data_IF_462300286793
#
_entry.id   IF_462300286793
#
_cell.length_a   1.000
_cell.length_b   1.000
_cell.length_c   1.000
_cell.angle_alpha   90.00
_cell.angle_beta   90.00
_cell.angle_gamma   90.00
#
_symmetry.space_group_name_H-M   'P 1'
#
loop_
_entity.id
_entity.type
_entity.pdbx_description
1 polymer ?
#
# COMPACT_ATOMS: atom_id res chain seq x y z
N UNK A 1 -14.30 7.66 1.87
CA UNK A 1 -13.54 8.24 3.41
C UNK A 1 -12.66 6.83 3.94
N UNK A 2 -11.64 7.10 4.13
CA UNK A 2 -10.32 6.19 4.59
C UNK A 2 -9.94 6.52 6.33
N UNK A 3 -9.15 5.85 6.79
CA UNK A 3 -8.92 5.50 8.22
C UNK A 3 -7.41 5.41 8.09
N UNK A 4 -6.07 5.51 8.30
CA UNK A 4 -4.84 5.51 8.49
C UNK A 4 -4.33 5.38 9.86
N UNK A 5 -3.95 4.68 10.12
CA UNK A 5 -2.80 4.25 11.48
C UNK A 5 -1.56 3.92 11.39
N UNK A 6 -0.79 4.19 12.42
CA UNK A 6 0.58 4.03 12.50
C UNK A 6 1.11 3.77 14.05
N UNK A 7 1.72 2.56 14.15
CA UNK A 7 1.81 1.97 15.11
C UNK A 7 3.20 1.57 15.38
N UNK A 8 4.14 1.70 16.43
CA UNK A 8 5.50 1.17 16.61
C UNK A 8 5.02 -0.66 16.40
N UNK A 9 5.72 -0.90 15.60
CA UNK A 9 5.93 -2.39 15.43
C UNK A 9 5.95 -3.28 16.57
N UNK A 10 4.21 -4.33 16.71
CA UNK A 10 4.07 -5.08 17.62
C UNK A 10 5.22 -5.95 17.26
N UNK A 11 5.81 -7.13 18.12
CA UNK A 11 6.42 -8.15 17.91
C UNK A 11 5.57 -9.56 17.58
N UNK A 12 4.64 -9.30 17.88
CA UNK A 12 3.66 -10.74 17.48
C UNK A 12 2.82 -10.25 16.82
N UNK A 13 2.76 -11.04 15.87
CA UNK A 13 1.52 -11.29 14.63
C UNK A 13 -0.32 -11.08 15.19
N UNK A 14 -0.44 -11.76 16.24
CA UNK A 14 -1.29 -11.82 17.04
C UNK A 14 -1.91 -9.90 17.38
N UNK A 15 -1.08 -9.47 18.11
CA UNK A 15 -1.31 -8.11 18.09
C UNK A 15 -0.94 -6.93 17.30
N UNK A 16 -0.68 -7.51 15.96
CA UNK A 16 -0.76 -6.43 14.57
C UNK A 16 -2.40 -6.90 14.45
N UNK A 17 -3.02 -8.46 13.94
CA UNK A 17 -4.45 -8.26 13.77
C UNK A 17 -4.98 -7.84 15.21
N UNK A 18 -5.02 -7.52 15.96
CA UNK A 18 -5.66 -6.82 17.11
C UNK A 18 -5.42 -5.46 16.71
N UNK A 19 -4.56 -4.80 16.40
CA UNK A 19 -4.52 -3.47 15.88
C UNK A 19 -4.93 -2.96 14.60
N UNK A 20 -5.20 -4.39 13.84
CA UNK A 20 -5.91 -4.19 12.69
C UNK A 20 -7.59 -4.12 12.55
N UNK A 21 -7.90 -4.86 13.30
CA UNK A 21 -9.32 -5.04 14.16
C UNK A 21 -9.57 -3.89 14.64
N UNK A 22 -8.72 -2.99 15.79
CA UNK A 22 -9.22 -1.95 16.26
C UNK A 22 -9.67 -0.92 15.52
N UNK A 23 -8.48 -1.15 14.23
CA UNK A 23 -8.82 0.20 13.16
C UNK A 23 -9.82 -0.02 11.93
N UNK A 24 -10.15 -0.95 12.20
CA UNK A 24 -11.82 -1.83 11.62
C UNK A 24 -12.58 -1.18 12.08
N UNK A 25 -12.93 -1.25 13.45
CA UNK A 25 -13.92 -0.84 14.21
C UNK A 25 -13.75 0.09 14.43
N UNK A 26 -13.02 1.22 14.58
CA UNK A 26 -12.85 3.12 15.08
C UNK A 26 -13.47 3.46 13.38
N UNK A 27 -13.14 2.74 12.15
CA UNK A 27 -13.78 3.05 10.70
C UNK A 27 -15.29 2.87 10.79
N UNK A 28 -15.28 1.38 10.96
CA UNK A 28 -16.67 0.95 10.54
C UNK A 28 -16.83 0.40 12.44
N UNK A 29 -17.63 1.38 13.08
CA UNK A 29 -18.36 0.59 14.32
C UNK A 29 -19.58 -0.10 14.40
N UNK A 30 -20.48 -0.43 13.69
CA UNK A 30 -21.08 -1.70 13.61
C UNK A 30 -21.00 -2.71 13.25
N UNK A 31 -19.40 -3.09 13.04
CA UNK A 31 -18.91 -4.41 13.00
C UNK A 31 -17.91 -4.72 13.76
N UNK A 32 -17.87 -4.12 15.22
CA UNK A 32 -17.55 -4.13 16.34
C UNK A 32 -18.19 -5.67 17.46
N UNK A 33 -19.73 -5.88 17.27
CA UNK A 33 -20.48 -6.56 17.51
C UNK A 33 -20.60 -8.14 16.86
N UNK A 34 -19.53 -7.82 15.16
CA UNK A 34 -19.56 -9.02 14.55
C UNK A 34 -18.58 -9.68 14.52
N UNK A 35 -18.47 -11.18 14.87
CA UNK A 35 -17.73 -12.23 14.96
C UNK A 35 -17.02 -12.43 13.20
N UNK A 36 -15.72 -11.52 13.07
CA UNK A 36 -14.98 -11.24 11.79
C UNK A 36 -13.62 -11.80 12.27
N UNK A 37 -13.25 -12.68 11.00
CA UNK A 37 -11.73 -13.36 10.68
C UNK A 37 -11.23 -12.58 9.44
N UNK A 38 -10.10 -12.53 9.57
CA UNK A 38 -8.92 -12.21 7.91
C UNK A 38 -8.86 -13.39 7.49
N UNK A 39 -9.05 -13.29 6.18
CA UNK A 39 -8.17 -14.18 5.18
C UNK A 39 -7.81 -13.91 3.82
N UNK A 40 -6.73 -14.56 3.50
CA UNK A 40 -5.73 -13.89 2.49
C UNK A 40 -6.50 -14.49 1.05
N UNK A 41 -6.06 -13.95 -0.16
CA UNK A 41 -6.34 -14.53 -1.51
C UNK A 41 -4.87 -14.98 -1.75
N UNK A 42 -5.26 -15.79 -3.48
CA UNK A 42 -4.11 -16.34 -3.32
C UNK A 42 -2.88 -15.68 -3.61
N UNK A 43 -3.06 -14.35 -3.93
CA UNK A 43 -1.40 -13.76 -3.84
C UNK A 43 -1.25 -12.57 -3.06
N UNK A 44 -1.79 -13.51 -1.41
CA UNK A 44 -1.33 -12.57 -0.07
C UNK A 44 -2.71 -11.68 0.46
N UNK A 45 -3.64 -11.05 -0.51
CA UNK A 45 -4.00 -9.84 -0.06
C UNK A 45 -5.05 -10.42 0.66
N UNK A 46 -5.14 -9.50 1.97
CA UNK A 46 -5.84 -9.74 3.59
C UNK A 46 -7.42 -9.34 2.43
N UNK A 47 -8.54 -9.92 3.48
CA UNK A 47 -9.78 -9.60 3.42
C UNK A 47 -10.73 -9.82 4.55
N UNK A 48 -11.72 -9.10 4.77
CA UNK A 48 -12.39 -9.34 5.85
C UNK A 48 -13.49 -10.45 5.67
N UNK A 49 -14.07 -11.37 6.43
CA UNK A 49 -14.84 -12.27 6.42
C UNK A 49 -15.69 -11.91 7.68
N UNK A 50 -16.86 -12.72 7.65
CA UNK A 50 -18.21 -13.12 8.53
C UNK A 50 -17.38 -14.22 9.43
N UNK A 51 -16.85 -14.45 10.55
CA UNK A 51 -16.33 -15.97 11.33
C UNK A 51 -17.66 -17.10 11.16
N UNK A 52 -18.97 -16.34 11.33
CA UNK A 52 -20.09 -17.38 10.99
C UNK A 52 -20.49 -17.91 10.05
N UNK A 53 -20.25 -17.38 8.98
CA UNK A 53 -20.87 -17.63 7.40
C UNK A 53 -19.75 -17.87 6.49
N UNK A 54 -18.67 -17.47 6.44
CA UNK A 54 -17.57 -17.41 5.83
C UNK A 54 -17.40 -16.63 4.35
N UNK A 55 -18.86 -15.63 4.63
CA UNK A 55 -18.88 -15.01 3.38
C UNK A 55 -17.98 -13.45 3.73
N UNK A 56 -17.40 -13.20 2.43
CA UNK A 56 -16.48 -11.68 2.30
C UNK A 56 -17.59 -10.72 3.15
N UNK A 57 -16.97 -9.84 3.83
CA UNK A 57 -17.57 -8.57 4.25
C UNK A 57 -17.63 -7.73 3.10
N UNK A 58 -18.48 -6.92 2.88
CA UNK A 58 -18.29 -5.81 1.36
C UNK A 58 -18.01 -4.17 1.93
N UNK A 59 -17.73 -3.63 1.44
CA UNK A 59 -17.46 -1.84 1.50
C UNK A 59 -16.24 -1.91 2.97
N UNK A 60 -15.55 -2.63 3.28
CA UNK A 60 -14.27 -2.69 3.58
C UNK A 60 -13.32 -2.95 3.03
N UNK A 61 -12.25 -2.12 3.03
CA UNK A 61 -10.89 -2.54 2.24
C UNK A 61 -10.18 -2.15 2.95
N UNK A 62 -8.92 -3.06 2.94
CA UNK A 62 -7.86 -2.37 3.73
C UNK A 62 -5.84 -2.68 3.28
N UNK A 63 -5.24 -2.08 4.03
CA UNK A 63 -3.91 -2.64 3.27
C UNK A 63 -3.08 -2.35 4.25
N UNK A 64 -1.93 -3.27 4.26
CA UNK A 64 -1.17 -2.94 5.75
C UNK A 64 0.33 -3.27 5.25
N UNK A 65 1.33 -2.36 5.83
CA UNK A 65 2.67 -2.89 5.73
C UNK A 65 3.72 -2.16 7.30
N UNK A 66 4.77 -3.27 7.17
CA UNK A 66 5.34 -3.08 7.87
C UNK A 66 7.39 -2.44 7.79
N UNK A 67 8.06 -1.38 8.30
CA UNK A 67 9.42 -2.09 7.98
C UNK A 67 10.14 -0.80 9.02
N UNK A 68 11.53 -1.56 9.38
CA UNK A 68 11.91 -0.83 10.17
C UNK A 68 11.32 -0.41 11.66
N UNK A 69 10.50 -1.14 12.17
CA UNK A 69 10.20 -1.12 13.86
C UNK A 69 9.08 -0.15 13.64
N UNK A 70 7.97 0.40 12.57
CA UNK A 70 6.78 0.66 12.41
C UNK A 70 6.08 0.03 11.22
N UNK A 71 4.47 -0.19 11.86
CA UNK A 71 3.76 -0.98 11.34
C UNK A 71 2.43 0.08 11.09
N UNK A 72 1.32 -0.39 10.11
CA UNK A 72 0.70 0.84 9.43
C UNK A 72 -0.37 0.10 8.78
N UNK A 73 -1.68 0.34 9.06
CA UNK A 73 -2.59 0.46 7.96
C UNK A 73 -3.40 1.27 7.71
N UNK A 74 -4.44 1.02 6.35
CA UNK A 74 -5.54 2.18 5.76
C UNK A 74 -6.53 1.13 5.91
N UNK A 75 -7.51 1.81 6.08
CA UNK A 75 -8.73 0.90 5.93
C UNK A 75 -10.05 2.30 5.48
N UNK A 76 -10.64 1.36 4.38
CA UNK A 76 -10.95 2.26 3.52
C UNK A 76 -12.39 1.29 2.58
N UNK A 77 -13.57 2.49 2.45
CA UNK A 77 -14.64 2.39 1.72
C UNK A 77 -14.43 1.46 0.28
N UNK A 78 -13.63 1.88 -0.52
CA UNK A 78 -12.58 1.28 -1.79
C UNK A 78 -11.53 0.72 -1.63
N UNK A 79 -11.32 0.07 -2.95
CA UNK A 79 -10.15 -1.04 -3.01
C UNK A 79 -8.60 0.78 -2.91
N UNK A 80 -8.12 -0.18 -1.86
CA UNK A 80 -6.45 0.73 -1.66
C UNK A 80 -5.08 -0.11 -1.74
N UNK A 81 -4.40 0.55 -1.34
CA UNK A 81 -2.95 -0.19 -1.19
C UNK A 81 -2.27 0.56 -0.24
N UNK A 82 -1.48 0.26 0.41
CA UNK A 82 -0.25 0.99 1.39
C UNK A 82 1.37 0.34 1.33
N UNK A 83 2.60 0.97 1.27
CA UNK A 83 3.46 0.90 1.56
C UNK A 83 3.97 1.75 2.21
N UNK A 84 4.83 0.94 3.43
CA UNK A 84 5.98 1.70 5.00
C UNK A 84 7.24 1.32 3.96
N UNK A 85 8.18 2.01 4.14
CA UNK A 85 9.62 1.89 4.02
C UNK A 85 10.46 2.71 4.87
N UNK A 86 11.15 2.12 5.60
CA UNK A 86 12.26 2.35 6.63
C UNK A 86 13.99 2.64 5.65
N UNK A 87 13.97 4.04 4.74
CA UNK A 87 15.04 3.85 4.40
C UNK A 87 16.20 3.87 4.69
N UNK A 88 17.12 2.68 4.12
CA UNK A 88 18.13 2.11 4.26
C UNK A 88 19.25 2.12 3.46
N UNK A 89 20.03 2.18 3.46
CA UNK A 89 21.53 2.16 2.33
C UNK A 89 21.45 0.32 2.37
N UNK A 90 21.25 0.82 0.59
CA UNK A 90 21.13 -0.50 0.07
C UNK A 90 21.64 -0.21 -1.80
N UNK A 91 21.82 -1.88 -2.13
CA UNK A 91 22.09 -1.53 -3.86
C UNK A 91 21.10 -1.30 -4.85
N UNK A 92 20.75 -0.06 -4.28
CA UNK A 92 19.15 0.51 -5.23
C UNK A 92 19.50 0.63 -6.24
N UNK A 93 20.75 0.96 -7.13
CA UNK A 93 20.89 0.70 -8.70
C UNK A 93 20.43 -0.46 -8.92
N UNK A 94 21.47 -1.52 -8.34
CA UNK A 94 21.07 -2.72 -9.06
C UNK A 94 19.50 -3.35 -9.10
N UNK A 95 18.84 -2.81 -7.87
CA UNK A 95 17.38 -3.49 -8.17
C UNK A 95 16.85 -2.30 -9.06
N UNK A 96 16.80 -1.11 -9.31
CA UNK A 96 16.22 -0.13 -9.74
C UNK A 96 16.54 -0.98 -11.70
N UNK A 97 17.81 -0.75 -11.96
CA UNK A 97 17.63 -2.11 -12.96
C UNK A 97 17.42 -3.16 -13.76
N UNK A 98 16.91 -3.60 -12.34
CA UNK A 98 16.84 -5.03 -12.71
C UNK A 98 14.53 -5.06 -12.90
N UNK A 99 14.39 -3.95 -11.78
CA UNK A 99 13.00 -3.94 -11.71
C UNK A 99 12.25 -2.68 -12.44
N UNK A 100 12.77 -1.94 -12.70
CA UNK A 100 11.86 -0.57 -13.01
C UNK A 100 12.08 -0.26 -14.43
N UNK A 101 11.23 0.83 -14.87
CA UNK A 101 11.58 1.12 -16.38
C UNK A 101 12.82 2.13 -16.51
N UNK A 102 13.60 2.01 -17.70
CA UNK A 102 14.75 3.03 -18.16
C UNK A 102 14.47 4.35 -17.61
N UNK A 103 13.39 5.04 -17.49
CA UNK A 103 13.37 5.92 -16.89
C UNK A 103 13.13 6.62 -15.40
N UNK A 104 12.61 5.29 -14.87
CA UNK A 104 12.51 5.65 -13.55
C UNK A 104 13.87 5.26 -13.29
N UNK A 105 14.83 4.22 -13.63
CA UNK A 105 15.77 3.98 -13.42
C UNK A 105 17.08 5.56 -13.53
N UNK A 106 16.89 6.24 -14.06
CA UNK A 106 17.45 7.61 -14.44
C UNK A 106 16.88 8.49 -13.46
N UNK A 107 15.79 8.63 -12.76
CA UNK A 107 15.23 9.34 -11.63
C UNK A 107 15.80 9.04 -10.72
N UNK A 108 16.06 7.92 -10.23
CA UNK A 108 16.64 7.10 -9.19
C UNK A 108 18.27 7.26 -8.94
N UNK A 109 18.62 7.21 -10.06
CA UNK A 109 20.90 7.40 -10.39
C UNK A 109 20.54 8.76 -9.54
N UNK A 110 19.79 10.16 -10.31
CA UNK A 110 20.05 11.57 -9.88
C UNK A 110 19.26 11.58 -8.26
N UNK A 111 18.52 10.99 -7.88
CA UNK A 111 17.69 11.60 -7.28
C UNK A 111 18.15 10.17 -5.63
N UNK A 112 19.51 9.71 -6.21
CA UNK A 112 19.70 8.90 -5.02
C UNK A 112 18.74 7.90 -4.52
N UNK A 113 19.26 7.61 -3.09
CA UNK A 113 18.18 6.49 -2.16
C UNK A 113 17.00 7.01 -2.33
N UNK A 114 16.83 8.48 -1.72
CA UNK A 114 14.86 8.90 -1.61
C UNK A 114 14.59 8.42 -2.73
N UNK A 115 15.17 8.85 -3.99
CA UNK A 115 13.91 8.91 -5.13
C UNK A 115 14.06 6.91 -5.60
N UNK A 116 14.82 6.15 -4.99
CA UNK A 116 14.89 4.75 -4.76
C UNK A 116 13.33 4.96 -4.13
N UNK A 117 12.87 5.13 -2.95
CA UNK A 117 12.16 5.04 -1.81
C UNK A 117 10.79 5.17 -2.44
N UNK A 118 10.82 6.32 -3.35
CA UNK A 118 9.66 6.83 -4.01
C UNK A 118 8.99 6.23 -4.77
N UNK A 119 9.85 5.77 -6.02
CA UNK A 119 9.62 5.04 -6.69
C UNK A 119 8.77 3.30 -6.42
N UNK A 120 9.81 2.77 -5.62
CA UNK A 120 9.36 1.49 -4.81
C UNK A 120 8.41 1.36 -3.84
N UNK A 121 8.07 2.64 -3.38
CA UNK A 121 6.84 2.74 -2.30
C UNK A 121 5.28 2.60 -3.13
N UNK A 122 5.39 3.36 -3.87
CA UNK A 122 4.30 3.62 -5.00
C UNK A 122 4.29 2.05 -5.46
N UNK A 123 5.26 1.63 -5.86
CA UNK A 123 4.81 0.55 -6.92
C UNK A 123 4.55 -0.42 -5.81
N UNK A 124 5.05 -0.99 -4.61
CA UNK A 124 4.52 -1.40 -3.52
C UNK A 124 2.97 -1.25 -3.26
N UNK A 125 2.92 -0.40 -2.96
CA UNK A 125 1.70 0.40 -2.89
C UNK A 125 0.46 0.18 -3.87
N UNK A 126 0.59 0.50 -4.93
CA UNK A 126 0.14 -0.17 -6.26
C UNK A 126 -0.34 -1.87 -6.53
N UNK A 127 0.95 -2.55 -5.93
CA UNK A 127 0.59 -4.22 -6.23
C UNK A 127 0.07 -4.32 -5.33
N UNK A 128 -0.09 -3.76 -3.65
CA UNK A 128 -1.34 -4.12 -3.08
C UNK A 128 -2.48 -3.65 -3.17
N UNK A 129 -2.89 -2.87 -4.02
CA UNK A 129 -3.80 -2.07 -4.39
C UNK A 129 -4.41 -3.10 -5.25
N UNK A 130 -3.69 -3.69 -6.27
CA UNK A 130 -4.18 -4.27 -7.10
C UNK A 130 -4.80 -5.61 -6.65
N UNK A 131 -3.91 -6.01 -5.95
CA UNK A 131 -4.08 -7.47 -5.28
C UNK A 131 -3.10 -8.77 -6.17
N UNK A 132 -2.22 -7.89 -6.98
CA UNK A 132 -1.59 -8.68 -7.88
C UNK A 132 0.08 -9.22 -7.41
N UNK A 133 0.07 -8.98 -6.74
CA UNK A 133 1.68 -8.47 -5.42
C UNK A 133 2.61 -7.58 -7.32
N UNK A 134 4.28 -7.44 -6.49
CA UNK A 134 4.79 -6.86 -7.12
C UNK A 134 5.39 -7.47 -8.71
N UNK A 135 5.38 -8.68 -8.58
CA UNK A 135 5.88 -9.83 -9.74
C UNK A 135 4.34 -9.72 -10.37
N UNK A 136 3.53 -10.10 -10.26
CA UNK A 136 2.49 -10.11 -10.74
C UNK A 136 1.65 -9.10 -11.69
N UNK A 137 2.01 -8.04 -11.32
CA UNK A 137 1.94 -6.81 -11.81
C UNK A 137 3.28 -6.51 -13.40
N UNK A 138 3.92 -6.90 -13.56
CA UNK A 138 5.14 -6.94 -14.08
C UNK A 138 4.94 -6.59 -15.51
N UNK A 139 4.42 -7.28 -16.33
CA UNK A 139 3.58 -7.02 -17.50
C UNK A 139 2.75 -5.88 -18.14
N UNK A 140 2.03 -5.13 -17.10
CA UNK A 140 1.20 -4.27 -17.83
C UNK A 140 1.18 -3.01 -16.02
N UNK A 141 2.17 -2.72 -15.45
CA UNK A 141 2.76 -1.53 -14.35
C UNK A 141 3.17 -0.61 -15.32
N UNK A 142 2.32 0.68 -14.77
CA UNK A 142 2.94 1.80 -15.74
C UNK A 142 4.01 2.16 -15.11
N UNK A 143 4.63 3.17 -15.45
CA UNK A 143 5.55 4.37 -15.60
C UNK A 143 5.14 5.02 -13.91
N UNK A 144 5.66 5.08 -13.25
CA UNK A 144 5.43 5.40 -12.30
C UNK A 144 6.34 7.33 -12.11
N UNK A 145 6.27 8.05 -13.13
CA UNK A 145 6.77 9.08 -13.08
C UNK A 145 6.13 10.05 -13.88
N UNK A 146 5.58 11.19 -13.45
CA UNK A 146 5.01 12.37 -14.84
C UNK A 146 5.61 12.43 -15.76
N UNK A 147 4.72 13.30 -16.52
CA UNK A 147 5.74 14.19 -17.58
C UNK A 147 6.85 14.99 -17.37
N UNK A 148 7.30 15.79 -16.14
CA UNK A 148 7.85 16.07 -15.39
C UNK A 148 8.86 15.30 -15.05
N UNK A 149 9.04 13.90 -15.47
CA UNK A 149 10.16 13.21 -14.71
C UNK A 149 10.15 12.94 -13.08
N UNK A 150 9.17 13.28 -12.79
CA UNK A 150 9.23 12.98 -10.72
C UNK A 150 8.22 12.23 -10.62
N UNK A 151 8.06 11.43 -9.46
CA UNK A 151 7.73 10.47 -8.75
C UNK A 151 6.17 11.08 -9.02
N UNK A 152 5.08 9.94 -9.92
CA UNK A 152 3.65 10.60 -10.26
C UNK A 152 2.82 10.37 -9.24
N UNK A 153 2.06 11.68 -9.19
CA UNK A 153 1.16 11.68 -8.00
C UNK A 153 -0.09 10.63 -8.32
N UNK A 154 -0.68 10.27 -9.47
CA UNK A 154 -1.35 9.32 -10.00
C UNK A 154 -1.25 8.53 -11.14
N UNK A 155 -1.68 7.59 -11.59
CA UNK A 155 -1.33 6.50 -12.76
C UNK A 155 -2.35 5.76 -13.24
N UNK A 156 -2.51 5.73 -14.43
CA UNK A 156 -3.91 4.95 -14.82
C UNK A 156 -3.67 3.07 -14.88
N UNK A 157 -4.47 2.84 -14.17
CA UNK A 157 -4.00 1.00 -14.24
C UNK A 157 -5.39 1.05 -14.72
N UNK A 158 -5.60 0.24 -15.69
CA UNK A 158 -6.78 -0.61 -16.65
C UNK A 158 -7.66 0.78 -16.92
N UNK A 159 -8.71 0.90 -16.38
CA UNK A 159 -9.75 1.88 -17.16
C UNK A 159 -9.62 2.82 -16.08
N UNK A 160 -9.10 2.71 -14.98
CA UNK A 160 -9.49 3.72 -13.46
C UNK A 160 -7.92 4.60 -13.58
N UNK A 161 -8.04 5.81 -12.92
CA UNK A 161 -6.83 6.58 -11.93
C UNK A 161 -7.02 6.16 -10.74
N UNK A 162 -5.75 5.68 -10.22
CA UNK A 162 -4.84 5.41 -9.34
C UNK A 162 -4.08 6.46 -8.14
N UNK A 163 -4.36 7.49 -7.16
CA UNK A 163 -4.02 8.04 -6.97
C UNK A 163 -2.98 8.25 -6.06
N UNK A 164 -1.94 8.33 -5.43
CA UNK A 164 -0.51 8.54 -4.53
C UNK A 164 -0.76 9.37 -3.85
N UNK A 165 -1.08 9.11 -2.25
CA UNK A 165 -0.76 9.88 -1.07
C UNK A 165 0.35 9.76 -0.32
N UNK A 166 1.31 11.13 0.06
CA UNK A 166 2.36 10.33 0.72
C UNK A 166 2.07 10.93 2.38
N UNK A 167 2.10 9.50 3.06
CA UNK A 167 1.97 9.82 4.38
C UNK A 167 2.73 10.02 5.20
N UNK A 168 2.55 11.35 6.36
CA UNK A 168 3.59 11.99 6.88
C UNK A 168 4.02 10.86 8.01
N UNK A 169 5.25 10.50 8.03
CA UNK A 169 5.92 9.10 9.03
C UNK A 169 7.27 9.94 9.45
N UNK A 170 7.62 9.60 10.45
CA UNK A 170 9.25 9.44 11.26
C UNK A 170 10.52 9.72 10.44
N UNK A 171 11.13 10.61 10.62
CA UNK A 171 12.30 11.06 9.67
C UNK A 171 12.96 9.48 9.27
N UNK A 172 13.86 9.62 8.44
CA UNK A 172 13.92 8.20 7.70
C UNK A 172 13.13 6.88 7.24
N UNK A 173 11.80 7.42 7.20
CA UNK A 173 11.09 6.32 6.35
C UNK A 173 10.13 7.54 5.53
N UNK A 174 9.38 6.12 4.80
CA UNK A 174 9.01 6.83 3.29
C UNK A 174 7.37 5.65 3.78
N UNK A 175 6.37 6.32 3.46
CA UNK A 175 4.86 5.91 3.30
C UNK A 175 3.99 6.68 2.42
N UNK A 176 3.51 5.79 1.72
CA UNK A 176 2.92 6.39 0.54
C UNK A 176 1.47 5.37 0.22
N UNK A 177 0.29 5.39 0.33
CA UNK A 177 -1.06 4.64 0.09
C UNK A 177 -1.56 4.93 -1.33
N UNK A 178 -2.24 4.54 -1.66
CA UNK A 178 -3.36 4.85 -3.42
C UNK A 178 -4.71 3.88 -3.31
N UNK A 179 -5.33 4.82 -4.21
CA UNK A 179 -6.81 4.84 -3.96
C UNK A 179 -7.28 5.07 -5.22
N UNK A 180 -8.95 4.48 -5.42
CA UNK A 180 -9.07 4.77 -6.75
C UNK A 180 -9.36 6.50 -6.56
N UNK A 181 -9.56 7.19 -7.70
CA UNK A 181 -9.89 8.94 -7.65
C UNK A 181 -11.38 8.59 -8.32
N UNK A 182 -12.01 8.97 -6.92
CA UNK A 182 -13.67 9.46 -7.61
C UNK A 182 -13.55 10.39 -8.83
N UNK A 183 -13.69 10.12 -9.87
CA UNK A 183 -14.56 11.00 -10.97
C UNK A 183 -15.49 11.61 -10.78
N UNK A 184 -15.77 12.55 -10.14
CA UNK A 184 -16.54 13.85 -10.19
C UNK A 184 -17.13 14.18 -11.82
N UNK A 185 -17.53 13.83 -12.16
CA UNK A 185 -18.55 13.91 -13.21
C UNK A 185 -18.80 15.42 -13.37
#
# INVERSE_FOLDING_TARGET
>A
MERIDIFKDPFYEEERQQLLMESIWNFRPKLADTALDIRRTKEGKPYLVSARSGRKVSGIHFSISHSGGLWSCVVSDGPCGLDLQKMRPAAFEALAKRFFFPEESRYIKEAGLQGFYEIWTRREALAKYTGLGFFGMSAQRPCLLDAEGKPAAAVRWKDRWVVFEEIKVPDGYLAVWCHEEEMTE
#
